data_IF_052362226222
#
_entry.id   IF_052362226222
#
_cell.length_a   1.000
_cell.length_b   1.000
_cell.length_c   1.000
_cell.angle_alpha   90.00
_cell.angle_beta   90.00
_cell.angle_gamma   90.00
#
_symmetry.space_group_name_H-M   'P 1'
#
loop_
_entity.id
_entity.type
_entity.pdbx_description
1 polymer ?
#
# COMPACT_ATOMS: atom_id res chain seq x y z
N UNK A 1 18.68 19.50 24.35
CA UNK A 1 18.41 18.00 23.90
C UNK A 1 17.62 18.97 22.20
N UNK A 2 18.61 19.03 21.05
CA UNK A 2 17.32 19.34 20.14
C UNK A 2 16.41 18.46 19.23
N UNK A 3 15.24 19.21 19.27
CA UNK A 3 13.89 18.73 18.73
C UNK A 3 14.51 18.57 17.28
N UNK A 4 14.85 17.43 16.72
CA UNK A 4 14.79 17.03 15.09
C UNK A 4 13.30 17.29 14.91
N UNK A 5 13.33 17.78 14.30
CA UNK A 5 12.26 18.41 13.57
C UNK A 5 11.80 17.04 12.28
N UNK A 6 10.83 16.12 12.53
CA UNK A 6 10.65 15.33 11.39
C UNK A 6 9.99 15.89 10.19
N UNK A 7 10.34 15.35 9.00
CA UNK A 7 10.10 15.90 7.44
C UNK A 7 9.32 14.59 6.65
N UNK A 8 9.24 14.94 5.64
CA UNK A 8 8.39 14.21 4.51
C UNK A 8 8.50 14.64 3.44
N UNK A 9 9.44 13.83 2.65
CA UNK A 9 9.51 14.25 0.85
C UNK A 9 7.93 13.64 0.30
N UNK A 10 7.16 13.86 -0.56
CA UNK A 10 6.48 13.52 -1.35
C UNK A 10 6.69 12.22 -1.95
N UNK A 11 8.07 11.63 -2.68
CA UNK A 11 8.20 10.54 -2.17
C UNK A 11 8.57 9.54 -1.53
N UNK A 12 8.67 10.24 -0.49
CA UNK A 12 8.64 9.31 0.71
C UNK A 12 7.77 8.97 0.94
N UNK A 13 6.64 9.88 0.76
CA UNK A 13 5.07 9.94 1.53
C UNK A 13 4.64 8.92 0.32
N UNK A 14 5.02 8.77 -0.58
CA UNK A 14 4.27 7.82 -1.63
C UNK A 14 4.67 6.51 -1.19
N UNK A 15 6.14 5.75 -1.12
CA UNK A 15 6.34 5.27 -0.43
C UNK A 15 5.75 4.14 1.03
N UNK A 16 5.52 5.35 2.17
CA UNK A 16 4.85 4.85 2.72
C UNK A 16 3.46 4.20 2.55
N UNK A 17 2.44 5.09 1.73
CA UNK A 17 1.51 5.01 1.29
C UNK A 17 0.82 3.86 0.91
N UNK A 18 2.51 3.15 -0.13
CA UNK A 18 2.19 1.86 -0.72
C UNK A 18 2.19 1.19 0.13
N UNK A 19 3.05 1.06 1.12
CA UNK A 19 3.82 0.01 2.01
C UNK A 19 2.50 -0.14 3.50
N UNK A 20 1.99 1.17 3.99
CA UNK A 20 0.88 1.01 4.39
C UNK A 20 -0.58 0.33 4.04
N UNK A 21 -0.82 0.37 2.73
CA UNK A 21 -1.77 -0.15 1.41
C UNK A 21 -1.36 -1.52 1.36
N UNK A 22 -0.69 -1.99 0.85
CA UNK A 22 0.16 -3.31 1.22
C UNK A 22 -0.40 -4.14 2.76
N UNK A 23 -0.45 -3.59 3.84
CA UNK A 23 -0.94 -4.49 4.64
C UNK A 23 -2.57 -4.73 4.51
N UNK A 24 -2.89 -3.81 3.86
CA UNK A 24 -5.01 -4.47 3.82
C UNK A 24 -4.64 -5.24 2.51
N UNK A 25 -4.31 -5.10 1.61
CA UNK A 25 -4.10 -6.01 0.43
C UNK A 25 -3.46 -7.37 0.50
N UNK A 26 -2.61 -7.71 1.16
CA UNK A 26 -2.12 -8.59 1.68
C UNK A 26 -2.40 -9.58 2.78
N UNK A 27 -3.66 -8.68 3.44
CA UNK A 27 -4.17 -9.10 4.87
C UNK A 27 -5.53 -9.58 5.18
N UNK A 28 -6.36 -8.52 3.73
CA UNK A 28 -7.56 -9.05 3.55
C UNK A 28 -8.48 -8.29 4.72
N UNK A 29 -7.33 -7.43 5.14
CA UNK A 29 -8.53 -6.46 6.49
C UNK A 29 -9.64 -5.50 6.09
N UNK A 30 -10.06 -5.35 6.31
CA UNK A 30 -11.11 -4.23 5.89
C UNK A 30 -10.52 -2.71 5.42
N UNK A 31 -10.63 -2.17 4.79
CA UNK A 31 -9.83 -1.35 4.37
C UNK A 31 -10.57 0.15 5.04
N UNK A 32 -12.30 -0.32 6.20
CA UNK A 32 -12.17 0.81 6.75
C UNK A 32 -11.50 0.89 8.34
N UNK A 33 -10.84 -0.52 8.50
CA UNK A 33 -10.19 -0.30 9.28
C UNK A 33 -8.74 0.98 9.68
N UNK A 34 -8.28 1.54 8.36
CA UNK A 34 -7.60 2.56 7.75
C UNK A 34 -8.03 3.82 8.47
N UNK A 35 -9.24 4.13 8.36
CA UNK A 35 -9.73 5.13 9.09
C UNK A 35 -10.23 4.77 10.69
N UNK A 36 -9.27 3.93 11.60
CA UNK A 36 -9.47 3.38 12.85
C UNK A 36 -8.64 4.79 13.29
N UNK A 37 -9.07 5.26 14.85
CA UNK A 37 -8.33 6.18 15.50
C UNK A 37 -7.16 5.55 16.13
N UNK A 38 -7.25 4.25 16.78
CA UNK A 38 -6.31 3.78 17.55
C UNK A 38 -4.88 3.59 16.30
N UNK A 39 -5.18 3.30 15.40
CA UNK A 39 -4.50 3.44 14.13
C UNK A 39 -3.40 4.57 13.93
N UNK A 40 -4.30 5.45 13.43
CA UNK A 40 -3.81 7.02 13.46
C UNK A 40 -3.29 6.95 14.47
N UNK A 41 -3.36 7.21 15.59
CA UNK A 41 -2.75 7.59 16.76
C UNK A 41 -1.42 6.31 16.85
N UNK A 42 -1.29 5.31 16.84
CA UNK A 42 -0.23 4.49 16.87
C UNK A 42 0.68 5.04 15.42
N UNK A 43 0.39 5.32 14.22
CA UNK A 43 1.35 5.57 13.21
C UNK A 43 1.58 7.11 13.68
N UNK A 44 1.24 8.37 13.99
CA UNK A 44 1.38 9.55 14.74
C UNK A 44 2.11 9.10 15.67
N UNK A 45 2.23 8.11 16.60
CA UNK A 45 3.47 8.22 17.42
C UNK A 45 4.75 7.46 16.98
N UNK A 46 4.58 6.63 15.87
CA UNK A 46 5.81 6.16 15.29
C UNK A 46 6.31 6.91 14.14
N UNK A 47 5.55 7.96 13.58
CA UNK A 47 6.49 9.25 13.00
C UNK A 47 5.18 10.41 12.66
N UNK A 48 5.68 11.34 12.89
CA UNK A 48 4.36 12.63 13.76
C UNK A 48 4.26 13.23 12.26
N UNK A 49 5.42 13.28 11.89
CA UNK A 49 5.30 14.11 10.21
C UNK A 49 4.43 13.05 9.05
N UNK A 50 3.99 11.75 9.45
CA UNK A 50 3.13 10.89 8.08
C UNK A 50 1.87 11.29 8.49
N UNK A 51 1.30 11.52 7.75
CA UNK A 51 -0.28 10.92 7.34
C UNK A 51 -1.07 9.82 6.94
N UNK A 52 -1.65 9.01 7.52
CA UNK A 52 -1.54 7.64 6.49
C UNK A 52 -3.28 7.89 5.63
N UNK A 53 -2.48 7.21 4.42
CA UNK A 53 -3.81 7.47 3.74
C UNK A 53 -5.77 6.29 4.48
N UNK A 54 -6.49 7.78 4.03
CA UNK A 54 -8.12 7.33 4.42
C UNK A 54 -8.19 5.51 3.90
N UNK A 55 -9.46 4.96 4.26
CA UNK A 55 -10.15 3.44 3.80
C UNK A 55 -10.03 4.14 1.87
N UNK A 56 -10.67 5.17 1.40
CA UNK A 56 -11.14 5.59 0.21
C UNK A 56 -9.89 5.91 -0.65
N UNK A 57 -8.63 6.28 -0.25
CA UNK A 57 -7.11 6.37 -0.67
C UNK A 57 -6.95 4.94 -1.57
N UNK A 58 -7.16 4.29 -0.30
CA UNK A 58 -6.45 2.76 -0.21
C UNK A 58 -7.23 2.08 -1.17
N UNK A 59 -8.65 2.11 -0.93
CA UNK A 59 -9.65 1.37 -1.96
C UNK A 59 -10.10 2.06 -3.76
N UNK A 60 -9.17 2.92 -3.70
CA UNK A 60 -9.62 3.89 -4.98
C UNK A 60 -7.77 3.70 -5.30
N UNK A 61 -7.35 5.22 -5.44
CA UNK A 61 -5.94 5.59 -6.38
C UNK A 61 -4.98 4.21 -5.87
N UNK A 62 -4.64 4.27 -4.66
CA UNK A 62 -3.43 3.10 -4.56
C UNK A 62 -3.88 1.75 -4.40
N UNK A 63 -5.15 1.13 -4.63
CA UNK A 63 -5.42 0.25 -5.54
C UNK A 63 -4.86 -0.05 -7.07
N UNK A 64 -5.73 0.58 -7.57
CA UNK A 64 -5.26 0.80 -9.13
C UNK A 64 -4.05 0.43 -8.95
N UNK A 65 -2.99 1.45 -8.66
CA UNK A 65 -1.32 1.74 -8.42
C UNK A 65 -0.92 -0.10 -7.98
N UNK A 66 -1.95 -0.20 -7.07
CA UNK A 66 -0.97 -2.00 -6.62
C UNK A 66 -1.84 -2.94 -7.98
N UNK A 67 -2.67 -2.43 -8.23
CA UNK A 67 -2.72 -3.50 -9.59
C UNK A 67 -2.19 -3.42 -10.98
N UNK A 68 -2.10 -2.63 -11.27
CA UNK A 68 -1.26 -1.92 -12.30
C UNK A 68 0.22 -2.57 -12.20
N UNK A 69 0.96 -2.87 -10.91
CA UNK A 69 2.54 -2.99 -10.33
C UNK A 69 2.43 -4.25 -10.56
N UNK A 70 0.95 -4.65 -10.53
CA UNK A 70 0.74 -6.66 -10.37
C UNK A 70 0.87 -6.93 -11.46
N UNK A 71 -0.18 -6.57 -12.39
CA UNK A 71 -0.30 -6.91 -13.64
C UNK A 71 1.04 -6.70 -14.75
N UNK A 72 1.87 -5.60 -14.35
CA UNK A 72 3.37 -5.35 -15.01
C UNK A 72 4.22 -6.30 -14.63
N UNK A 73 4.38 -7.03 -13.48
CA UNK A 73 5.18 -8.03 -12.81
C UNK A 73 4.55 -9.35 -13.55
N UNK A 74 3.19 -9.67 -13.17
CA UNK A 74 2.97 -10.61 -14.08
C UNK A 74 3.10 -10.56 -15.25
N UNK A 75 2.80 -9.83 -16.33
CA UNK A 75 2.79 -10.04 -18.15
C UNK A 75 4.47 -9.85 -18.32
N UNK A 76 5.12 -9.52 -17.42
CA UNK A 76 7.01 -10.07 -17.61
C UNK A 76 6.99 -11.36 -17.25
N UNK A 77 6.29 -11.71 -15.96
CA UNK A 77 6.22 -13.36 -15.56
C UNK A 77 6.12 -13.88 -16.75
N UNK A 78 4.58 -13.81 -17.67
CA UNK A 78 4.32 -14.40 -18.27
C UNK A 78 4.91 -14.66 -19.42
N UNK A 79 5.64 -13.91 -20.20
CA UNK A 79 6.85 -13.21 -21.32
C UNK A 79 7.76 -14.44 -21.12
N UNK A 80 8.25 -14.16 -19.88
CA UNK A 80 9.50 -14.84 -19.65
C UNK A 80 9.53 -16.40 -19.71
N UNK A 81 8.11 -16.91 -19.79
CA UNK A 81 7.56 -18.43 -19.97
C UNK A 81 7.83 -18.78 -21.41
N UNK A 82 8.75 -19.86 -21.96
CA UNK A 82 8.39 -20.58 -23.24
C UNK A 82 6.40 -21.34 -22.87
N UNK A 83 6.55 -21.80 -21.15
CA UNK A 83 5.50 -22.58 -21.57
C UNK A 83 4.46 -22.37 -19.99
N UNK A 84 3.50 -22.29 -20.30
CA UNK A 84 2.33 -21.79 -19.38
C UNK A 84 0.96 -23.21 -19.46
N UNK A 85 0.80 -23.38 -18.23
CA UNK A 85 -0.67 -23.96 -18.32
C UNK A 85 -1.77 -23.22 -17.26
N UNK A 86 -2.62 -23.08 -18.53
CA UNK A 86 -3.92 -22.81 -17.54
C UNK A 86 -4.73 -23.42 -17.04
N UNK A 87 -5.35 -23.79 -15.76
CA UNK A 87 -6.03 -23.93 -15.05
C UNK A 87 -7.56 -23.51 -14.70
N UNK A 88 -8.64 -23.74 -15.50
CA UNK A 88 -9.68 -23.33 -15.21
C UNK A 88 -10.85 -23.63 -13.55
N UNK A 89 -11.25 -23.19 -12.91
CA UNK A 89 -11.83 -23.44 -11.68
C UNK A 89 -13.51 -23.77 -12.27
N UNK A 90 -14.29 -23.50 -12.99
CA UNK A 90 -15.11 -23.50 -13.78
C UNK A 90 -16.65 -22.81 -13.04
#
# INVERSE_FOLDING_TARGET
MGAWIDRISLGEKFTLDKAYSDIFYSTGIPFRFADSPALETFIKLARPAYAPPTAKAIAGPLLNHAHQDMMAKMNQLVQDQTRFSLVSDG
#
